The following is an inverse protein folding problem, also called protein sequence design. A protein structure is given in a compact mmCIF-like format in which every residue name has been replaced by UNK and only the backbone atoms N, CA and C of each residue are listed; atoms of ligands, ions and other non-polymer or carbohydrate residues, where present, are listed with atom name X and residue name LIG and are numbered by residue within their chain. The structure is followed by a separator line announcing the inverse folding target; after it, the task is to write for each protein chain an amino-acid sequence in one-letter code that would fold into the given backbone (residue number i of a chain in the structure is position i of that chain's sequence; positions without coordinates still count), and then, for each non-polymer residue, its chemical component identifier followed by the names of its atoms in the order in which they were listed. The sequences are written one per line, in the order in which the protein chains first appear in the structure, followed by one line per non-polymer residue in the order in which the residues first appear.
data_IF_694301110038
#
_entry.id   IF_694301110038
#
_cell.length_a   1.000
_cell.length_b   1.000
_cell.length_c   1.000
_cell.angle_alpha   90.00
_cell.angle_beta   90.00
_cell.angle_gamma   90.00
#
_symmetry.space_group_name_H-M   'P 1'
#
loop_
_entity.id
_entity.type
_entity.pdbx_description
1 polymer ?
#
# COMPACT_ATOMS: atom_id res chain seq x y z
N UNK A 1 -8.16 -15.92 -11.23
CA UNK A 1 -8.97 -14.55 -10.66
C UNK A 1 -7.91 -13.76 -10.76
N UNK A 2 -8.31 -13.00 -11.22
CA UNK A 2 -7.35 -11.52 -10.90
C UNK A 2 -7.82 -10.76 -9.86
N UNK A 3 -7.69 -10.19 -8.99
CA UNK A 3 -8.05 -9.09 -7.90
C UNK A 3 -7.09 -7.77 -7.15
N UNK A 4 -7.58 -7.04 -7.00
CA UNK A 4 -6.79 -5.66 -6.69
C UNK A 4 -6.83 -5.90 -5.33
N UNK A 5 -5.38 -5.40 -4.41
CA UNK A 5 -4.79 -5.73 -3.10
C UNK A 5 -4.20 -4.66 -3.14
N UNK A 6 -4.07 -3.68 -2.02
CA UNK A 6 -3.22 -2.94 -0.99
C UNK A 6 -2.14 -3.24 -0.31
N UNK A 7 -0.77 -2.46 -0.57
CA UNK A 7 0.04 -2.75 0.44
C UNK A 7 0.83 -1.77 0.79
N UNK A 8 0.96 -1.83 1.97
CA UNK A 8 2.11 -0.74 2.81
C UNK A 8 3.35 -0.38 2.05
N UNK A 9 4.16 0.36 2.05
CA UNK A 9 5.56 0.31 1.81
C UNK A 9 6.00 -0.79 2.94
N UNK A 10 6.92 -1.30 2.57
CA UNK A 10 7.77 -2.22 3.16
C UNK A 10 7.05 -3.56 3.75
N UNK A 11 6.03 -3.09 3.07
CA UNK A 11 4.92 -5.12 3.03
C UNK A 11 5.77 -5.90 2.18
N UNK A 12 5.27 -7.68 2.24
CA UNK A 12 6.03 -8.40 1.25
C UNK A 12 5.14 -8.84 0.54
N UNK A 13 5.35 -8.23 -0.96
CA UNK A 13 4.55 -8.24 -2.22
C UNK A 13 4.65 -9.79 -2.64
N UNK A 14 3.17 -10.20 -2.90
CA UNK A 14 3.23 -11.96 -3.75
C UNK A 14 4.25 -11.88 -5.12
N UNK A 15 4.41 -12.91 -5.20
CA UNK A 15 5.14 -12.98 -6.45
C UNK A 15 4.07 -13.32 -7.52
N UNK A 16 4.79 -12.43 -8.72
CA UNK A 16 3.39 -12.91 -9.50
C UNK A 16 2.66 -11.66 -10.32
N UNK A 17 2.91 -10.65 -8.83
CA UNK A 17 1.81 -9.87 -8.82
C UNK A 17 2.59 -8.02 -9.84
N UNK A 18 1.50 -7.86 -10.59
CA UNK A 18 1.71 -6.67 -11.47
C UNK A 18 1.20 -5.89 -10.67
N UNK A 19 2.14 -4.52 -10.83
CA UNK A 19 1.98 -2.90 -9.93
C UNK A 19 1.09 -2.51 -10.85
N UNK A 20 0.06 -1.72 -10.16
CA UNK A 20 -0.80 -0.65 -10.60
C UNK A 20 -0.36 1.16 -10.89
N UNK A 21 -0.60 1.37 -9.31
CA UNK A 21 -0.58 2.49 -8.72
C UNK A 21 -0.10 2.90 -7.73
N UNK A 22 0.38 3.67 -7.29
CA UNK A 22 0.22 4.11 -5.80
C UNK A 22 -0.37 5.56 -5.17
N UNK A 23 -0.96 5.22 -4.07
CA UNK A 23 -1.43 6.75 -3.70
C UNK A 23 -0.41 6.56 -2.31
N UNK A 24 -0.53 8.31 -2.38
CA UNK A 24 -0.04 9.04 -1.18
C UNK A 24 -1.22 9.63 -0.10
N UNK A 25 -1.28 8.67 0.77
CA UNK A 25 -2.26 8.80 1.67
C UNK A 25 -1.49 9.84 2.13
N UNK A 26 -2.33 11.29 2.49
CA UNK A 26 -1.87 13.16 3.55
C UNK A 26 -2.68 12.69 4.73
N UNK A 27 -1.28 12.66 5.98
CA UNK A 27 -1.87 12.88 6.81
C UNK A 27 -2.86 11.85 7.58
N UNK A 28 -2.95 10.59 7.84
CA UNK A 28 -3.18 10.26 9.13
C UNK A 28 -2.57 11.13 10.43
N UNK A 29 -3.12 11.79 11.13
CA UNK A 29 -3.55 11.86 12.46
C UNK A 29 -3.69 11.07 13.39
N UNK A 30 -2.17 9.98 13.45
CA UNK A 30 -2.84 8.66 14.55
C UNK A 30 -2.13 9.36 16.18
N UNK A 31 -2.67 9.45 16.79
CA UNK A 31 -2.30 9.99 18.42
C UNK A 31 -0.75 9.11 18.64
N UNK A 32 -0.90 8.25 18.30
CA UNK A 32 0.53 7.54 18.43
C UNK A 32 1.72 8.02 18.00
N UNK A 33 2.02 8.45 16.65
CA UNK A 33 2.64 8.79 15.93
C UNK A 33 2.96 10.24 16.04
N UNK A 34 3.55 10.96 16.73
CA UNK A 34 3.87 12.65 16.96
C UNK A 34 4.66 13.43 15.35
N UNK A 35 4.71 12.26 14.36
CA UNK A 35 5.73 12.59 12.86
C UNK A 35 4.75 12.41 11.94
N UNK A 36 4.29 13.38 11.24
CA UNK A 36 3.48 13.03 10.39
C UNK A 36 3.90 11.96 9.55
N UNK A 37 3.75 10.67 9.34
CA UNK A 37 4.80 9.73 8.52
C UNK A 37 3.53 9.50 7.32
N UNK A 38 4.12 10.02 6.08
CA UNK A 38 3.54 9.94 4.93
C UNK A 38 3.19 8.63 4.75
N UNK A 39 2.31 7.57 4.78
CA UNK A 39 2.08 6.53 4.11
C UNK A 39 1.52 6.40 2.80
N UNK A 40 2.10 5.52 2.12
CA UNK A 40 2.10 5.50 0.74
C UNK A 40 1.64 3.83 0.50
N UNK A 41 0.42 3.96 -0.26
CA UNK A 41 -0.42 2.76 -0.29
C UNK A 41 -0.19 2.40 -1.56
N UNK A 42 0.35 0.84 -2.46
CA UNK A 42 0.65 0.46 -3.63
C UNK A 42 -0.25 -0.63 -3.88
N UNK A 43 -0.52 -0.07 -4.79
CA UNK A 43 -1.91 -1.32 -5.21
C UNK A 43 -1.52 -2.23 -6.38
N UNK A 44 -1.09 -3.37 -6.50
CA UNK A 44 -0.72 -4.47 -7.39
C UNK A 44 -2.31 -5.30 -7.78
N UNK A 45 -2.37 -6.15 -8.96
CA UNK A 45 -3.57 -7.19 -9.48
C UNK A 45 -2.21 -8.42 -8.92
N UNK A 46 -3.13 -9.07 -8.54
CA UNK A 46 -2.34 -10.70 -7.56
C UNK A 46 -3.70 -11.43 -8.46
N UNK A 47 -3.24 -12.58 -8.70
CA UNK A 47 -3.85 -13.76 -9.28
C UNK A 47 -3.85 -14.43 -8.19
N UNK A 48 -5.46 -14.91 -7.90
CA UNK A 48 -5.95 -15.71 -6.72
C UNK A 48 -6.32 -17.05 -7.03
#
# INVERSE_FOLDING_TARGET
MKKVYKYGTGDEIPEGAEYLCSVKNGLMKNDNYPNDYKFVWHYFLVEV
#
